data_IF_031015385299
#
_entry.id   IF_031015385299
#
_cell.length_a   1.000
_cell.length_b   1.000
_cell.length_c   1.000
_cell.angle_alpha   90.00
_cell.angle_beta   90.00
_cell.angle_gamma   90.00
#
_symmetry.space_group_name_H-M   'P 1'
#
loop_
_entity.id
_entity.type
_entity.pdbx_description
1 polymer ?
#
# COMPACT_ATOMS: atom_id res chain seq x y z
N UNK A 1 11.94 14.18 -15.11
CA UNK A 1 10.74 14.18 -15.22
C UNK A 1 10.16 15.71 -14.35
N UNK A 2 9.62 16.56 -14.96
CA UNK A 2 9.07 18.02 -14.42
C UNK A 2 8.38 17.60 -13.01
N UNK A 3 7.77 16.64 -12.69
CA UNK A 3 7.15 16.11 -11.09
C UNK A 3 8.26 16.21 -10.30
N UNK A 4 9.22 15.96 -10.77
CA UNK A 4 10.15 15.79 -9.73
C UNK A 4 10.97 17.09 -9.24
N UNK A 5 10.56 18.31 -10.06
CA UNK A 5 11.09 19.71 -10.24
C UNK A 5 10.04 20.16 -9.61
N UNK A 6 8.87 19.82 -9.26
CA UNK A 6 8.27 20.50 -8.51
C UNK A 6 6.97 21.62 -9.59
N UNK A 7 7.64 21.19 -10.85
CA UNK A 7 6.87 22.74 -11.51
C UNK A 7 6.14 21.60 -13.01
N UNK A 8 4.71 20.85 -12.17
CA UNK A 8 4.23 19.68 -13.05
C UNK A 8 2.96 20.94 -13.16
N UNK A 9 2.57 20.70 -14.79
CA UNK A 9 1.05 21.39 -14.57
C UNK A 9 -0.05 20.28 -14.37
N UNK A 10 -1.57 20.71 -14.14
CA UNK A 10 -2.19 19.77 -14.35
C UNK A 10 -2.26 18.70 -15.20
N UNK A 11 -2.27 18.92 -16.19
CA UNK A 11 -1.99 17.96 -17.25
C UNK A 11 -0.79 17.09 -17.68
N UNK A 12 0.32 17.43 -16.70
CA UNK A 12 1.35 16.80 -16.78
C UNK A 12 0.97 15.51 -15.27
N UNK A 13 0.12 16.19 -14.52
CA UNK A 13 -0.01 15.18 -13.33
C UNK A 13 -1.07 14.53 -13.68
N UNK A 14 -1.91 14.94 -15.00
CA UNK A 14 -2.97 13.69 -15.48
C UNK A 14 -2.48 12.57 -16.05
N UNK A 15 -1.52 12.97 -17.38
CA UNK A 15 -0.55 12.15 -18.04
C UNK A 15 0.16 11.14 -16.72
N UNK A 16 0.62 11.81 -15.87
CA UNK A 16 1.51 10.68 -15.10
C UNK A 16 0.39 10.01 -14.25
N UNK A 17 -0.19 9.72 -13.89
CA UNK A 17 -1.19 9.25 -13.17
C UNK A 17 -2.10 7.88 -14.47
N UNK A 18 -2.37 8.14 -15.75
CA UNK A 18 -2.74 7.73 -16.20
C UNK A 18 -1.15 6.80 -16.59
N UNK A 19 -0.69 7.28 -17.05
CA UNK A 19 0.74 6.46 -17.17
C UNK A 19 1.19 5.28 -15.88
N UNK A 20 1.01 5.54 -14.64
CA UNK A 20 1.16 5.10 -13.79
C UNK A 20 0.29 3.65 -13.92
N UNK A 21 -0.82 3.91 -13.83
CA UNK A 21 -1.81 3.16 -13.80
C UNK A 21 -1.99 1.94 -14.79
N UNK A 22 -1.27 2.29 -15.99
CA UNK A 22 -1.58 1.13 -17.23
C UNK A 22 -0.18 0.86 -16.94
N UNK A 23 0.81 0.90 -16.23
CA UNK A 23 1.99 0.30 -15.72
C UNK A 23 2.17 -0.59 -14.11
N UNK A 24 1.05 -0.37 -14.07
CA UNK A 24 0.46 -1.40 -12.86
C UNK A 24 0.74 -0.76 -11.51
N UNK A 25 0.75 0.37 -11.38
CA UNK A 25 1.54 1.17 -10.10
C UNK A 25 0.89 0.61 -9.28
N UNK A 26 -0.96 0.95 -9.05
CA UNK A 26 -1.94 0.76 -8.07
C UNK A 26 -1.71 -1.09 -7.44
N UNK A 27 -1.75 -2.07 -8.68
CA UNK A 27 -1.30 -3.33 -8.24
C UNK A 27 0.28 -3.70 -7.24
N UNK A 28 0.76 -2.93 -7.72
CA UNK A 28 2.29 -2.72 -7.10
C UNK A 28 2.08 -2.23 -5.64
N UNK A 29 1.45 -0.92 -5.61
CA UNK A 29 1.22 -0.31 -4.27
C UNK A 29 0.56 -1.31 -3.29
N UNK A 30 -0.68 -2.35 -3.94
CA UNK A 30 -1.19 -3.39 -3.08
C UNK A 30 -0.79 -4.77 -2.60
N UNK A 31 0.21 -4.89 -3.55
CA UNK A 31 1.17 -5.74 -3.31
C UNK A 31 1.88 -5.58 -2.05
N UNK A 32 2.66 -4.02 -1.98
CA UNK A 32 3.94 -3.79 -1.19
C UNK A 32 2.85 -4.14 0.15
N UNK A 33 1.47 -3.40 0.17
CA UNK A 33 1.03 -3.31 1.29
C UNK A 33 0.89 -4.88 2.50
N UNK A 34 0.26 -5.72 1.59
CA UNK A 34 0.42 -7.00 1.77
C UNK A 34 1.47 -7.57 2.32
N UNK A 35 2.74 -7.31 1.41
CA UNK A 35 4.12 -8.15 1.75
C UNK A 35 4.82 -7.17 3.31
N UNK A 36 4.30 -5.91 3.54
CA UNK A 36 4.38 -5.13 4.94
C UNK A 36 3.68 -5.49 5.56
N UNK A 37 2.36 -6.15 5.40
CA UNK A 37 1.93 -6.59 6.58
C UNK A 37 2.15 -8.44 7.05
N UNK A 38 2.64 -8.91 6.00
CA UNK A 38 3.23 -9.93 6.39
C UNK A 38 4.44 -10.45 7.03
N UNK A 39 5.23 -9.59 6.84
CA UNK A 39 6.54 -8.64 7.32
C UNK A 39 6.09 -8.84 9.00
N UNK A 40 5.42 -7.86 9.27
CA UNK A 40 4.40 -7.45 10.36
C UNK A 40 4.45 -8.33 11.15
N UNK A 41 3.48 -9.41 10.72
CA UNK A 41 3.09 -10.77 11.24
C UNK A 41 4.03 -11.87 11.64
N UNK A 42 5.23 -11.42 10.77
CA UNK A 42 6.17 -12.38 11.22
C UNK A 42 7.37 -11.72 12.32
N UNK A 43 6.87 -10.93 12.66
CA UNK A 43 7.37 -10.13 13.97
C UNK A 43 7.24 -10.27 15.46
N UNK A 44 5.36 -10.87 15.21
CA UNK A 44 5.15 -11.28 16.42
C UNK A 44 5.36 -12.74 17.40
N UNK A 45 5.75 -12.63 18.32
CA UNK A 45 6.24 -13.55 19.27
C UNK A 45 5.69 -14.89 18.76
N UNK A 46 6.27 -16.24 19.10
CA UNK A 46 5.27 -17.23 19.39
C UNK A 46 4.38 -17.63 20.15
N UNK A 47 4.95 -16.76 21.43
CA UNK A 47 3.76 -16.79 22.63
C UNK A 47 3.30 -15.95 22.40
N UNK A 48 2.45 -15.20 21.57
CA UNK A 48 1.58 -14.18 20.80
C UNK A 48 0.23 -14.73 21.12
N UNK A 49 -1.01 -14.89 21.95
CA UNK A 49 -2.42 -15.40 21.16
C UNK A 49 -2.80 -15.06 20.73
N UNK A 50 -3.50 -16.32 19.87
CA UNK A 50 -4.06 -15.96 18.50
C UNK A 50 -5.05 -14.89 18.54
N UNK A 51 -5.90 -14.25 19.57
CA UNK A 51 -6.82 -13.19 19.44
C UNK A 51 -6.05 -11.96 19.10
N UNK A 52 -4.79 -11.42 19.66
CA UNK A 52 -4.23 -10.63 19.21
C UNK A 52 -3.11 -10.67 17.88
N UNK A 53 -3.14 -12.07 16.91
CA UNK A 53 -2.23 -12.09 16.22
C UNK A 53 -4.00 -11.90 14.97
N UNK A 54 -4.79 -12.49 15.66
CA UNK A 54 -6.33 -12.27 14.27
C UNK A 54 -6.43 -10.40 14.53
N UNK A 55 -6.83 -9.86 15.44
CA UNK A 55 -6.77 -8.40 15.86
C UNK A 55 -5.90 -7.78 14.69
N UNK A 56 -5.06 -7.77 14.94
CA UNK A 56 -3.46 -7.39 14.44
C UNK A 56 -3.82 -7.41 12.66
N UNK A 57 -3.85 -8.50 12.70
CA UNK A 57 -4.48 -9.12 10.80
C UNK A 57 -5.23 -8.32 10.46
N UNK A 58 -6.92 -8.22 11.05
CA UNK A 58 -7.59 -7.70 11.12
C UNK A 58 -7.95 -6.02 10.38
N UNK A 59 -7.11 -5.22 11.41
CA UNK A 59 -6.69 -4.29 11.27
C UNK A 59 -5.72 -3.92 10.36
N UNK A 60 -5.16 -4.48 9.97
CA UNK A 60 -4.22 -4.35 8.79
C UNK A 60 -4.96 -4.46 7.44
N UNK A 61 -5.79 -5.72 7.31
CA UNK A 61 -6.84 -5.85 6.34
C UNK A 61 -7.44 -5.02 6.22
N UNK A 62 -8.20 -4.01 6.90
CA UNK A 62 -9.16 -3.33 6.88
C UNK A 62 -8.12 -2.06 6.58
N UNK A 63 -7.10 -1.51 6.67
CA UNK A 63 -6.17 -0.74 6.03
C UNK A 63 -6.14 -0.56 4.87
N UNK A 64 -5.87 -1.67 4.50
CA UNK A 64 -5.62 -2.13 2.82
C UNK A 64 -6.53 -2.47 1.81
N UNK A 65 -8.13 -2.29 2.63
CA UNK A 65 -9.47 -2.31 2.40
C UNK A 65 -10.10 -1.35 1.82
N UNK A 66 -9.86 -0.49 2.88
CA UNK A 66 -10.55 0.96 2.37
C UNK A 66 -10.49 1.47 1.53
N UNK A 67 -11.73 1.62 0.71
CA UNK A 67 -11.82 3.01 -0.42
C UNK A 67 -11.93 4.41 0.45
N UNK A 68 -11.61 5.18 0.48
CA UNK A 68 -11.94 6.48 0.95
C UNK A 68 -11.91 7.28 -0.28
#
# INVERSE_FOLDING_TARGET
LCIRSLDASDEDIARFIEYTKVKGGIEYARQAMVDYRNKALALLPQSAGQAVKDALTAYIDYVIERDK
#
